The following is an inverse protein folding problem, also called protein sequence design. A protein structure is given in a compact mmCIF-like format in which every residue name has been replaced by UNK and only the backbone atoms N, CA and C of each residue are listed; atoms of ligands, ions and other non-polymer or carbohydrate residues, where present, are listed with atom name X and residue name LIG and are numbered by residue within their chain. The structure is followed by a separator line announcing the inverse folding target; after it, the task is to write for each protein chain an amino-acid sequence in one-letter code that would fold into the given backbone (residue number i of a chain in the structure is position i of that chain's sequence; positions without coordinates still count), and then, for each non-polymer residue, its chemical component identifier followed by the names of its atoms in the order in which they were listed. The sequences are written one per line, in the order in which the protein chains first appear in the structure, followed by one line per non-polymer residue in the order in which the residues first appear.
data_IF_916765267157
#
_entry.id   IF_916765267157
#
_cell.length_a   1.000
_cell.length_b   1.000
_cell.length_c   1.000
_cell.angle_alpha   90.00
_cell.angle_beta   90.00
_cell.angle_gamma   90.00
#
_symmetry.space_group_name_H-M   'P 1'
#
loop_
_entity.id
_entity.type
_entity.pdbx_description
1 polymer ?
#
# COMPACT_ATOMS: atom_id res chain seq x y z
N UNK A 1 -4.94 26.40 17.81
CA UNK A 1 -4.09 24.83 17.49
C UNK A 1 -3.12 25.04 16.66
N UNK A 2 -2.08 24.54 16.92
CA UNK A 2 -0.84 24.19 15.94
C UNK A 2 -1.44 23.74 14.54
N UNK A 3 -1.21 24.51 13.38
CA UNK A 3 -1.53 23.68 12.17
C UNK A 3 -0.35 22.48 11.84
N UNK A 4 -1.10 21.28 11.59
CA UNK A 4 0.47 20.25 10.97
C UNK A 4 0.13 20.23 9.51
N UNK A 5 1.14 19.58 9.05
CA UNK A 5 1.40 19.07 7.59
C UNK A 5 2.43 17.53 7.79
N UNK A 6 1.26 16.66 7.23
CA UNK A 6 1.62 15.42 7.03
C UNK A 6 1.77 15.23 5.59
N UNK A 7 3.63 14.56 5.45
CA UNK A 7 3.43 14.03 4.22
C UNK A 7 3.64 12.69 4.51
N UNK A 8 3.14 11.48 3.18
CA UNK A 8 3.96 10.52 2.64
C UNK A 8 4.50 10.11 1.65
N UNK A 9 5.67 10.23 1.37
CA UNK A 9 6.36 10.00 0.34
C UNK A 9 6.96 8.21 0.14
N UNK A 10 6.68 7.92 -0.92
CA UNK A 10 7.05 6.66 -1.94
C UNK A 10 8.12 6.58 -3.07
N UNK A 11 8.95 5.89 -2.65
CA UNK A 11 10.49 6.12 -3.21
C UNK A 11 10.70 4.60 -4.09
N UNK A 12 10.39 4.35 -5.06
CA UNK A 12 11.11 3.13 -5.59
C UNK A 12 11.75 2.88 -6.45
N UNK A 13 12.79 1.83 -6.90
CA UNK A 13 13.42 2.23 -8.52
C UNK A 13 13.35 0.59 -8.53
N UNK A 14 13.51 0.85 -10.35
CA UNK A 14 13.46 -1.17 -10.90
C UNK A 14 14.88 -1.56 -10.36
N UNK A 15 14.91 -3.07 -10.77
CA UNK A 15 16.28 -3.97 -10.64
C UNK A 15 17.12 -3.86 -11.73
N UNK A 16 17.81 -3.79 -11.61
CA UNK A 16 18.85 -3.85 -13.15
C UNK A 16 18.63 -4.82 -14.32
N UNK A 17 18.67 -6.07 -13.27
CA UNK A 17 18.06 -7.49 -14.44
C UNK A 17 16.92 -7.93 -13.58
N UNK A 18 16.14 -7.27 -12.76
CA UNK A 18 14.70 -7.55 -12.42
C UNK A 18 13.86 -6.94 -12.56
N UNK A 19 12.73 -6.79 -11.33
CA UNK A 19 10.89 -6.38 -12.03
C UNK A 19 11.65 -4.38 -12.14
N UNK A 20 10.93 -3.97 -13.02
CA UNK A 20 10.86 -2.22 -12.93
C UNK A 20 9.79 -1.82 -11.39
N UNK A 21 9.91 -0.56 -11.32
CA UNK A 21 9.47 -0.09 -9.73
C UNK A 21 8.17 -0.09 -10.50
N UNK A 22 7.86 0.15 -11.54
CA UNK A 22 6.05 0.04 -11.48
C UNK A 22 5.94 -1.57 -12.22
N UNK A 23 6.27 -2.39 -12.24
CA UNK A 23 5.70 -4.07 -12.30
C UNK A 23 5.86 -4.20 -11.08
N UNK A 24 6.25 -4.20 -10.05
CA UNK A 24 6.81 -4.17 -8.52
C UNK A 24 5.18 -3.47 -8.05
N UNK A 25 5.16 -2.05 -8.24
CA UNK A 25 4.24 -1.27 -7.79
C UNK A 25 2.50 -1.32 -8.28
N UNK A 26 2.40 -2.23 -9.44
CA UNK A 26 0.80 -2.62 -10.31
C UNK A 26 0.96 -4.02 -9.72
N UNK A 27 1.53 -4.92 -9.99
CA UNK A 27 1.36 -6.33 -9.56
C UNK A 27 1.46 -6.63 -8.64
N UNK A 28 2.33 -6.66 -7.53
CA UNK A 28 2.05 -6.92 -5.65
C UNK A 28 0.37 -6.45 -5.40
N UNK A 29 0.15 -5.23 -5.19
CA UNK A 29 -1.07 -5.37 -4.54
C UNK A 29 -2.07 -5.73 -5.76
N UNK A 30 -1.83 -6.50 -6.78
CA UNK A 30 -3.28 -7.00 -7.56
C UNK A 30 -2.72 -9.13 -7.25
N UNK A 31 -2.22 -8.88 -6.55
CA UNK A 31 -1.22 -10.84 -6.06
C UNK A 31 -1.64 -10.76 -4.79
N UNK A 32 -1.59 -9.61 -4.13
CA UNK A 32 -1.55 -9.85 -2.91
C UNK A 32 -3.55 -9.84 -2.51
N UNK A 33 -4.55 -9.14 -3.29
CA UNK A 33 -5.71 -9.11 -3.43
C UNK A 33 -6.19 -10.48 -4.01
N UNK A 34 -5.64 -10.73 -4.80
CA UNK A 34 -6.11 -12.21 -5.30
C UNK A 34 -5.96 -13.35 -4.07
N UNK A 35 -4.53 -13.28 -3.36
CA UNK A 35 -4.66 -14.26 -2.39
C UNK A 35 -5.42 -14.27 -1.13
N UNK A 36 -5.91 -12.75 -0.72
CA UNK A 36 -6.62 -12.63 0.39
C UNK A 36 -7.82 -13.04 -0.27
N UNK A 37 -8.36 -12.99 -1.41
CA UNK A 37 -9.48 -13.67 -1.80
C UNK A 37 -9.58 -15.27 -1.75
N UNK A 38 -8.62 -16.05 -2.00
CA UNK A 38 -8.18 -17.45 -2.10
C UNK A 38 -8.33 -17.66 -0.70
N UNK A 39 -7.51 -17.08 0.40
CA UNK A 39 -7.50 -17.27 1.33
C UNK A 39 -8.88 -16.72 2.22
N UNK A 40 -10.15 -16.50 1.87
CA UNK A 40 -11.46 -15.85 2.66
C UNK A 40 -11.16 -14.90 3.38
N UNK A 41 -10.11 -14.30 3.24
CA UNK A 41 -10.08 -12.50 4.40
C UNK A 41 -11.04 -11.81 3.97
N UNK A 42 -12.10 -11.33 2.95
CA UNK A 42 -12.63 -10.63 3.06
C UNK A 42 -14.12 -11.12 3.39
N UNK A 43 -14.42 -12.77 4.15
CA UNK A 43 -15.04 -13.07 4.77
C UNK A 43 -16.45 -13.00 3.43
N UNK A 44 -17.73 -12.64 4.29
CA UNK A 44 -19.09 -12.54 3.45
C UNK A 44 -19.38 -11.59 2.69
N UNK A 45 -18.22 -10.32 2.50
CA UNK A 45 -17.71 -9.45 1.25
C UNK A 45 -18.10 -9.75 -0.15
N UNK A 46 -18.84 -9.48 -0.90
CA UNK A 46 -19.87 -9.71 -1.88
C UNK A 46 -19.94 -8.97 -2.95
N UNK A 47 -19.96 -8.83 -4.33
CA UNK A 47 -20.14 -7.89 -4.83
C UNK A 47 -19.29 -7.10 -5.63
N UNK A 48 -18.70 -6.08 -6.79
CA UNK A 48 -17.57 -4.93 -6.98
C UNK A 48 -17.31 -4.13 -6.06
N UNK A 49 -15.86 -4.36 -5.30
CA UNK A 49 -15.48 -3.64 -4.62
C UNK A 49 -13.96 -2.55 -4.52
N UNK A 50 -13.81 -1.38 -4.52
CA UNK A 50 -12.51 -0.71 -4.92
C UNK A 50 -11.56 -0.69 -3.34
N UNK A 51 -10.57 -0.83 -3.06
CA UNK A 51 -9.85 -1.18 -1.88
C UNK A 51 -9.70 -0.07 -1.31
N UNK A 52 -10.69 0.63 -0.88
CA UNK A 52 -10.43 1.35 0.66
C UNK A 52 -10.95 1.21 2.01
N UNK A 53 -11.66 0.00 1.84
CA UNK A 53 -12.12 -0.59 3.44
C UNK A 53 -10.68 -0.93 3.87
N UNK A 54 -10.47 -0.72 5.30
CA UNK A 54 -9.38 -0.82 6.29
C UNK A 54 -9.04 -2.49 6.41
N UNK A 55 -10.12 -3.43 6.13
CA UNK A 55 -9.60 -4.89 6.03
C UNK A 55 -8.70 -5.21 4.75
N UNK A 56 -8.90 -3.89 3.65
CA UNK A 56 -7.76 -4.70 2.45
C UNK A 56 -7.12 -4.08 2.53
N UNK A 57 -6.61 -2.33 2.92
CA UNK A 57 -6.27 -1.38 2.65
C UNK A 57 -4.62 -1.49 3.89
N UNK A 58 -5.23 -1.98 5.00
CA UNK A 58 -4.46 -2.35 6.22
C UNK A 58 -3.48 -3.93 6.04
N UNK A 59 -3.56 -5.13 5.83
CA UNK A 59 -3.37 -6.13 4.97
C UNK A 59 -2.53 -5.96 4.03
N UNK A 60 -3.06 -5.40 3.10
CA UNK A 60 -2.51 -4.61 1.58
C UNK A 60 -0.89 -3.86 2.30
N UNK A 61 -0.93 -2.81 2.86
CA UNK A 61 -0.41 -2.57 3.01
C UNK A 61 1.42 -2.98 3.85
N UNK A 62 0.48 -3.53 4.58
CA UNK A 62 1.82 -4.60 5.75
C UNK A 62 2.24 -5.63 4.59
N UNK A 63 1.35 -6.01 3.87
CA UNK A 63 2.30 -7.47 3.11
C UNK A 63 2.95 -6.45 2.07
N UNK A 64 2.40 -5.22 1.44
CA UNK A 64 3.29 -4.32 0.68
C UNK A 64 4.80 -4.05 1.04
N UNK A 65 4.97 -3.75 2.25
CA UNK A 65 6.05 -3.28 3.31
C UNK A 65 7.07 -4.58 3.31
N UNK A 66 6.61 -5.51 3.76
CA UNK A 66 7.41 -7.15 3.67
C UNK A 66 7.92 -7.39 2.54
N UNK A 67 7.59 -7.04 0.96
CA UNK A 67 7.94 -6.49 -0.21
C UNK A 67 8.87 -5.66 -0.87
N UNK A 68 8.98 -4.71 0.00
CA UNK A 68 10.24 -3.80 0.30
C UNK A 68 9.20 -2.23 -0.12
N UNK A 69 8.17 -2.39 -0.41
CA UNK A 69 7.44 -1.34 -1.12
C UNK A 69 6.79 -0.64 0.38
N UNK A 70 7.19 0.78 0.90
CA UNK A 70 6.79 1.55 1.85
C UNK A 70 6.89 3.02 1.86
N UNK A 71 5.84 3.61 2.41
CA UNK A 71 5.70 4.70 2.67
C UNK A 71 6.83 5.34 3.83
N UNK A 72 7.57 6.68 3.42
CA UNK A 72 7.80 7.38 4.16
C UNK A 72 7.56 8.60 4.74
N UNK A 73 6.69 8.72 6.52
CA UNK A 73 5.65 9.62 7.10
C UNK A 73 6.46 10.31 7.66
N UNK A 74 6.20 11.56 7.50
CA UNK A 74 6.58 12.96 8.08
C UNK A 74 5.58 13.66 8.82
N UNK A 75 5.75 14.39 9.83
CA UNK A 75 4.49 15.49 10.43
C UNK A 75 5.18 16.26 11.07
N UNK A 76 4.96 17.34 10.57
CA UNK A 76 5.50 19.00 10.95
C UNK A 76 4.84 20.00 11.26
N UNK A 77 5.01 21.02 12.44
CA UNK A 77 4.23 22.34 12.57
C UNK A 77 4.08 22.94 10.78
N UNK A 78 3.11 23.13 10.33
CA UNK A 78 2.84 24.45 9.40
C UNK A 78 3.10 25.66 10.08
N UNK A 79 4.07 26.51 9.93
CA UNK A 79 4.95 27.58 10.13
C UNK A 79 5.50 27.89 11.40
N UNK A 80 6.97 28.02 11.25
CA UNK A 80 8.04 28.58 11.84
C UNK A 80 8.42 30.19 11.03
#
# INVERSE_FOLDING_TARGET
GSLKLYTSTLVDFGDSDGDTSIAKTTGLPVGIGADMILRGKFGEFTGVHIPVMPVVYEEALEELEQNGISFEETVEDAVS
#
